data_IF_058376956562
#
_entry.id   IF_058376956562
#
_cell.length_a   1.000
_cell.length_b   1.000
_cell.length_c   1.000
_cell.angle_alpha   90.00
_cell.angle_beta   90.00
_cell.angle_gamma   90.00
#
_symmetry.space_group_name_H-M   'P 1'
#
loop_
_entity.id
_entity.type
_entity.pdbx_description
1 polymer ?
#
# COMPACT_ATOMS: atom_id res chain seq x y z
N UNK A 1 47.16 22.64 -20.51
CA UNK A 1 46.08 21.19 -20.83
C UNK A 1 46.06 20.28 -19.45
N UNK A 2 45.03 19.73 -18.92
CA UNK A 2 44.17 20.06 -18.05
C UNK A 2 44.24 19.01 -16.48
N UNK A 3 44.39 20.16 -15.98
CA UNK A 3 44.50 19.90 -14.47
C UNK A 3 43.21 19.16 -13.89
N UNK A 4 43.31 17.56 -13.25
CA UNK A 4 42.01 17.27 -13.08
C UNK A 4 42.04 16.97 -11.65
N UNK A 5 41.50 17.93 -10.87
CA UNK A 5 41.51 17.44 -9.35
C UNK A 5 40.83 15.81 -9.33
N UNK A 6 41.23 14.79 -7.96
CA UNK A 6 40.87 13.83 -8.14
C UNK A 6 41.58 12.61 -8.66
N UNK A 7 42.81 12.70 -8.81
CA UNK A 7 43.53 11.59 -9.47
C UNK A 7 43.86 10.25 -8.20
N UNK A 8 43.74 10.82 -7.44
CA UNK A 8 43.63 9.40 -6.32
C UNK A 8 42.70 8.61 -6.59
N UNK A 9 41.92 8.61 -6.22
CA UNK A 9 40.70 7.70 -6.73
C UNK A 9 39.65 7.27 -7.61
N UNK A 10 40.56 8.01 -8.67
CA UNK A 10 40.43 7.71 -10.35
C UNK A 10 41.85 6.54 -10.38
N UNK A 11 42.49 6.33 -10.29
CA UNK A 11 43.96 5.86 -10.41
C UNK A 11 43.86 4.00 -9.79
N UNK A 12 42.62 3.74 -8.39
CA UNK A 12 42.76 3.12 -8.00
C UNK A 12 41.98 2.09 -8.70
N UNK A 13 40.78 2.92 -9.20
CA UNK A 13 39.88 2.03 -10.42
C UNK A 13 40.48 1.36 -11.84
N UNK A 14 41.71 2.54 -12.22
CA UNK A 14 42.06 2.07 -13.57
C UNK A 14 43.44 1.18 -13.74
N UNK A 15 43.83 0.79 -12.55
CA UNK A 15 45.06 0.24 -12.70
C UNK A 15 44.48 -1.41 -11.94
N UNK A 16 43.15 -2.04 -11.66
CA UNK A 16 42.93 -3.08 -11.35
C UNK A 16 41.91 -4.41 -12.46
N UNK A 17 43.03 -5.05 -12.88
CA UNK A 17 42.53 -6.18 -13.67
C UNK A 17 40.97 -6.61 -13.69
N UNK A 18 40.38 -5.98 -14.67
CA UNK A 18 39.35 -7.26 -15.05
C UNK A 18 38.48 -7.86 -14.62
N UNK A 19 38.71 -9.01 -13.60
CA UNK A 19 37.51 -10.01 -12.99
C UNK A 19 36.95 -9.87 -11.59
N UNK A 20 37.75 -9.11 -11.29
CA UNK A 20 37.14 -8.95 -9.55
C UNK A 20 35.74 -7.75 -9.80
N UNK A 21 36.30 -6.96 -10.81
CA UNK A 21 34.94 -5.49 -10.65
C UNK A 21 33.54 -6.64 -11.47
N UNK A 22 33.35 -7.35 -12.33
CA UNK A 22 32.61 -8.00 -12.63
C UNK A 22 32.03 -9.10 -11.48
N UNK A 23 32.87 -10.05 -10.45
CA UNK A 23 32.40 -10.79 -9.13
C UNK A 23 31.41 -9.74 -8.35
N UNK A 24 32.18 -8.50 -8.20
CA UNK A 24 31.87 -7.28 -7.21
C UNK A 24 30.60 -7.05 -7.41
N UNK A 25 30.28 -6.45 -8.89
CA UNK A 25 28.98 -5.86 -9.39
C UNK A 25 28.22 -6.70 -9.25
N UNK A 26 28.58 -8.30 -9.82
CA UNK A 26 27.58 -9.54 -9.53
C UNK A 26 27.15 -9.89 -8.30
N UNK A 27 28.26 -9.60 -6.73
CA UNK A 27 27.57 -10.17 -5.88
C UNK A 27 26.96 -9.12 -5.20
N UNK A 28 26.89 -7.72 -5.52
CA UNK A 28 25.93 -6.63 -5.47
C UNK A 28 24.74 -6.99 -6.15
N UNK A 29 24.98 -7.11 -7.27
CA UNK A 29 23.49 -7.88 -8.07
C UNK A 29 22.89 -8.57 -7.02
N UNK A 30 23.40 -9.76 -6.82
CA UNK A 30 22.92 -10.79 -5.66
C UNK A 30 22.43 -10.50 -4.80
N UNK A 31 22.82 -9.64 -3.70
CA UNK A 31 22.72 -8.95 -3.06
C UNK A 31 20.97 -8.19 -2.79
N UNK A 32 21.02 -7.17 -4.06
CA UNK A 32 20.29 -6.63 -3.95
C UNK A 32 19.13 -7.52 -4.27
N UNK A 33 18.75 -8.05 -5.54
CA UNK A 33 18.07 -9.16 -5.84
C UNK A 33 17.48 -9.54 -4.91
N UNK A 34 18.41 -10.48 -3.49
CA UNK A 34 17.84 -11.21 -2.32
C UNK A 34 17.51 -10.19 -1.98
N UNK A 35 17.55 -9.03 -1.20
CA UNK A 35 16.99 -7.93 -0.15
C UNK A 35 15.80 -7.73 -0.99
N UNK A 36 15.79 -7.21 -2.08
CA UNK A 36 14.61 -7.15 -2.72
C UNK A 36 13.65 -8.32 -2.82
N UNK A 37 13.72 -9.29 -3.02
CA UNK A 37 13.32 -10.82 -2.95
C UNK A 37 12.36 -10.64 -1.52
N UNK A 38 13.04 -10.80 -0.17
CA UNK A 38 12.89 -10.59 0.80
C UNK A 38 12.00 -9.65 1.28
N UNK A 39 12.06 -8.59 0.62
CA UNK A 39 10.70 -7.32 1.14
C UNK A 39 9.42 -7.71 0.26
N UNK A 40 9.91 -8.55 -0.96
CA UNK A 40 8.39 -8.53 -1.98
C UNK A 40 7.27 -9.45 -0.81
N UNK A 41 7.84 -10.48 -0.21
CA UNK A 41 6.62 -11.65 -0.46
C UNK A 41 5.93 -12.03 1.50
N UNK A 42 6.14 -10.61 2.00
CA UNK A 42 5.20 -10.34 3.56
C UNK A 42 4.42 -10.09 3.54
N UNK A 43 3.79 -9.54 2.77
CA UNK A 43 2.25 -8.37 2.33
C UNK A 43 1.59 -8.91 1.76
N UNK A 44 0.78 -10.70 1.87
CA UNK A 44 -0.21 -11.18 0.86
C UNK A 44 -1.07 -11.54 2.00
N UNK A 45 -2.13 -10.48 1.09
CA UNK A 45 -3.54 -10.60 1.47
C UNK A 45 -4.39 -11.52 1.48
N UNK A 46 -4.71 -12.76 2.41
CA UNK A 46 -5.31 -13.56 2.70
C UNK A 46 -6.61 -12.98 3.36
N UNK A 47 -7.84 -13.45 2.19
CA UNK A 47 -9.24 -12.80 2.12
C UNK A 47 -10.14 -14.42 2.33
N UNK A 48 -10.71 -14.72 3.59
CA UNK A 48 -11.79 -15.53 3.81
C UNK A 48 -13.34 -14.95 3.63
N UNK A 49 -14.11 -15.60 2.82
CA UNK A 49 -15.53 -15.09 2.95
C UNK A 49 -16.27 -15.56 2.99
N UNK A 50 -16.81 -15.26 4.36
CA UNK A 50 -17.81 -16.17 4.64
C UNK A 50 -19.53 -15.85 4.79
N UNK A 51 -20.86 -16.73 4.71
CA UNK A 51 -22.07 -15.89 4.89
C UNK A 51 -22.22 -14.45 5.87
N UNK A 52 -21.54 -14.40 6.78
CA UNK A 52 -21.96 -13.58 8.09
C UNK A 52 -20.73 -12.40 7.86
N UNK A 53 -19.89 -12.65 7.85
CA UNK A 53 -18.33 -11.65 7.92
C UNK A 53 -17.26 -12.19 7.17
N UNK A 54 -16.22 -11.17 6.77
CA UNK A 54 -15.08 -11.28 5.85
C UNK A 54 -13.60 -10.82 7.06
N UNK A 55 -12.82 -12.22 6.45
CA UNK A 55 -11.89 -12.40 7.68
C UNK A 55 -10.36 -11.53 6.81
N UNK A 56 -9.87 -11.04 7.13
CA UNK A 56 -9.03 -10.67 6.56
C UNK A 56 -7.65 -10.26 7.01
N UNK A 57 -6.64 -11.20 6.75
CA UNK A 57 -5.68 -11.41 6.84
C UNK A 57 -4.04 -10.90 6.17
N UNK A 58 -3.41 -10.21 6.74
CA UNK A 58 -2.23 -9.06 6.15
C UNK A 58 -1.27 -9.21 7.10
N UNK A 59 -0.31 -9.94 7.02
CA UNK A 59 1.11 -10.15 7.84
C UNK A 59 0.39 -10.80 9.71
N UNK A 60 0.58 -9.94 10.47
CA UNK A 60 0.23 -10.55 11.75
C UNK A 60 -0.97 -9.90 11.85
N UNK A 61 -1.56 -8.78 11.11
CA UNK A 61 -2.98 -8.74 11.36
C UNK A 61 -4.54 -9.72 11.48
N UNK A 62 -4.86 -9.56 12.42
CA UNK A 62 -6.39 -9.97 11.91
C UNK A 62 -7.38 -9.28 11.94
N UNK A 63 -8.27 -8.55 10.59
CA UNK A 63 -9.22 -7.76 10.77
C UNK A 63 -10.96 -8.79 10.03
N UNK A 64 -11.70 -8.61 11.22
CA UNK A 64 -12.81 -9.26 11.11
C UNK A 64 -13.82 -8.28 10.34
N UNK A 65 -14.66 -7.96 9.38
CA UNK A 65 -15.55 -6.88 9.19
C UNK A 65 -17.26 -7.94 8.78
N UNK A 66 -18.29 -7.86 10.06
CA UNK A 66 -19.23 -8.06 9.76
C UNK A 66 -20.06 -7.85 8.61
N UNK A 67 -20.55 -8.68 7.84
CA UNK A 67 -21.39 -8.51 6.72
C UNK A 67 -22.82 -7.66 6.85
N UNK A 68 -23.06 -7.51 7.69
CA UNK A 68 -23.88 -6.61 8.11
C UNK A 68 -23.62 -4.60 8.23
N UNK A 69 -22.58 -4.29 8.64
CA UNK A 69 -21.36 -3.55 8.56
C UNK A 69 -20.66 -2.85 7.01
N UNK A 70 -21.14 -4.08 6.39
CA UNK A 70 -20.60 -3.99 4.80
C UNK A 70 -21.57 -3.78 3.66
N UNK A 71 -21.74 -2.08 3.17
CA UNK A 71 -22.89 -2.12 2.18
C UNK A 71 -21.94 -2.48 0.74
N UNK A 72 -21.00 -2.53 0.77
CA UNK A 72 -20.68 -2.70 -1.05
C UNK A 72 -19.05 -3.01 -1.01
N UNK A 73 -18.46 -3.81 -2.08
CA UNK A 73 -17.15 -4.20 -2.42
C UNK A 73 -17.13 -4.00 -3.70
N UNK A 74 -15.91 -3.73 -4.00
CA UNK A 74 -15.44 -3.62 -5.29
C UNK A 74 -13.65 -3.68 -5.61
N UNK A 75 -13.14 -4.42 -6.42
CA UNK A 75 -11.84 -3.63 -6.96
C UNK A 75 -11.13 -2.29 -7.33
N UNK A 76 -10.78 -1.05 -6.83
CA UNK A 76 -9.69 -0.99 -7.08
C UNK A 76 -8.31 -1.16 -7.38
N UNK A 77 -8.37 -0.99 -8.98
CA UNK A 77 -6.89 -1.70 -9.87
C UNK A 77 -6.51 -3.15 -8.95
N UNK A 78 -5.67 -3.20 -7.97
CA UNK A 78 -5.17 -4.60 -7.79
C UNK A 78 -5.70 -4.09 -6.12
N UNK A 79 -6.61 -3.50 -5.64
CA UNK A 79 -7.01 -3.06 -4.35
C UNK A 79 -8.49 -3.24 -4.15
N UNK A 80 -8.91 -4.60 -2.66
CA UNK A 80 -9.86 -5.17 -2.48
C UNK A 80 -9.98 -3.82 -1.71
N UNK A 81 -11.51 -3.57 -1.84
CA UNK A 81 -11.90 -2.34 -0.94
C UNK A 81 -13.51 -2.75 -0.46
N UNK A 82 -13.28 -2.58 0.80
CA UNK A 82 -14.86 -3.05 1.22
C UNK A 82 -15.08 -1.49 1.85
N UNK A 83 -16.53 -1.33 1.90
CA UNK A 83 -17.53 0.01 2.32
C UNK A 83 -18.49 -0.13 3.35
N UNK A 84 -18.59 0.54 4.17
CA UNK A 84 -19.45 0.42 5.08
C UNK A 84 -20.82 1.41 4.89
N UNK A 85 -21.55 1.77 5.06
CA UNK A 85 -23.23 2.37 5.20
C UNK A 85 -23.24 3.79 4.96
N UNK A 86 -22.07 4.10 5.67
CA UNK A 86 -21.60 5.76 5.22
C UNK A 86 -21.12 5.90 4.31
N UNK A 87 -21.12 4.78 3.27
CA UNK A 87 -20.00 5.20 2.09
C UNK A 87 -18.79 4.85 1.96
N UNK A 88 -18.38 5.15 3.68
CA UNK A 88 -16.74 5.14 3.91
C UNK A 88 -16.01 3.69 3.81
N UNK A 89 -14.82 3.55 3.62
CA UNK A 89 -14.20 2.33 3.95
C UNK A 89 -13.64 2.27 5.24
N UNK A 90 -13.78 0.64 4.93
CA UNK A 90 -13.79 0.23 6.49
C UNK A 90 -12.72 -0.69 5.90
N UNK A 91 -12.16 -0.84 4.64
CA UNK A 91 -10.79 -1.74 4.36
C UNK A 91 -10.55 -1.35 2.95
N UNK A 92 -9.01 -1.18 2.91
CA UNK A 92 -8.58 -0.95 1.23
C UNK A 92 -7.24 -1.97 1.70
N UNK A 93 -7.17 -2.97 0.95
CA UNK A 93 -5.51 -3.56 0.94
C UNK A 93 -5.30 -4.20 -0.63
N UNK A 94 -3.92 -3.69 -1.10
CA UNK A 94 -3.78 -5.06 -2.60
C UNK A 94 -4.27 -6.36 -2.18
N UNK A 95 -4.39 -7.00 -2.93
CA UNK A 95 -4.94 -8.08 -3.74
C UNK A 95 -4.37 -9.25 -4.93
N UNK A 96 -3.73 -9.54 -4.31
CA UNK A 96 -3.17 -10.74 -5.79
C UNK A 96 -3.62 -11.00 -6.74
N UNK A 97 -5.07 -11.62 -6.12
CA UNK A 97 -6.12 -12.46 -7.31
C UNK A 97 -6.73 -11.51 -7.79
N UNK A 98 -6.87 -11.76 -9.68
CA UNK A 98 -7.69 -11.04 -10.11
C UNK A 98 -9.00 -10.80 -9.42
N UNK A 99 -9.92 -9.48 -10.19
CA UNK A 99 -11.06 -8.95 -10.14
C UNK A 99 -11.99 -9.65 -10.32
N UNK A 100 -12.11 -10.42 -11.13
CA UNK A 100 -13.02 -11.93 -11.33
C UNK A 100 -13.30 -12.76 -10.35
N UNK A 101 -11.97 -13.64 -10.11
CA UNK A 101 -11.76 -14.57 -8.90
C UNK A 101 -12.71 -14.02 -7.83
N UNK A 102 -11.97 -12.81 -7.35
CA UNK A 102 -12.74 -12.10 -6.21
C UNK A 102 -13.79 -11.73 -6.08
N UNK A 103 -14.37 -11.27 -6.67
CA UNK A 103 -15.71 -11.32 -7.05
C UNK A 103 -16.90 -12.20 -7.35
N UNK A 104 -16.13 -13.09 -8.05
CA UNK A 104 -16.76 -14.59 -8.01
C UNK A 104 -17.16 -14.87 -6.32
N UNK A 105 -16.11 -15.38 -5.54
CA UNK A 105 -16.08 -15.19 -4.28
C UNK A 105 -17.50 -14.41 -3.23
N UNK A 106 -17.23 -13.48 -3.71
CA UNK A 106 -17.94 -11.85 -2.29
C UNK A 106 -19.35 -12.61 -3.00
N UNK A 107 -19.91 -12.97 -4.73
CA UNK A 107 -21.04 -12.65 -5.07
C UNK A 107 -22.00 -13.92 -4.48
N UNK A 108 -21.13 -14.95 -4.47
CA UNK A 108 -21.18 -16.48 -4.05
C UNK A 108 -21.52 -16.33 -2.40
N UNK A 109 -21.36 -15.51 -1.83
CA UNK A 109 -21.75 -15.76 -0.41
C UNK A 109 -22.68 -14.04 -0.13
N UNK A 110 -23.24 -13.80 -1.34
CA UNK A 110 -24.14 -12.53 -0.92
C UNK A 110 -23.57 -11.24 -0.67
N UNK A 111 -22.64 -10.88 -1.21
CA UNK A 111 -22.01 -9.56 -1.05
C UNK A 111 -22.94 -8.81 -2.30
N UNK A 112 -22.79 -7.03 -2.26
CA UNK A 112 -22.96 -6.49 -3.60
C UNK A 112 -21.83 -6.46 -3.48
N UNK A 113 -21.57 -6.43 -4.92
CA UNK A 113 -20.16 -6.40 -6.16
C UNK A 113 -20.41 -5.18 -7.05
N UNK A 114 -19.22 -4.32 -7.20
CA UNK A 114 -19.36 -3.66 -7.79
C UNK A 114 -18.08 -4.10 -8.90
N UNK A 115 -18.31 -3.28 -10.40
CA UNK A 115 -17.16 -3.53 -10.90
C UNK A 115 -16.16 -2.56 -10.79
N UNK A 116 -16.77 -0.89 -10.31
CA UNK A 116 -16.05 0.26 -10.46
C UNK A 116 -16.08 1.01 -8.89
N UNK A 117 -15.26 1.86 -8.56
CA UNK A 117 -15.39 2.65 -7.50
C UNK A 117 -16.50 3.99 -7.43
N UNK A 118 -17.64 3.64 -6.92
CA UNK A 118 -18.80 4.64 -7.06
C UNK A 118 -18.09 6.06 -6.77
N UNK A 119 -17.27 6.02 -6.22
CA UNK A 119 -17.03 7.42 -5.07
C UNK A 119 -15.66 8.21 -5.28
N UNK A 120 -14.83 7.87 -6.48
CA UNK A 120 -13.49 7.91 -7.31
C UNK A 120 -13.85 9.34 -7.39
N UNK A 121 -14.87 10.10 -7.62
CA UNK A 121 -15.01 12.00 -8.20
C UNK A 121 -15.20 12.26 -6.36
N UNK A 122 -15.65 11.50 -5.48
CA UNK A 122 -15.10 12.26 -3.77
C UNK A 122 -13.81 12.66 -3.49
N UNK A 123 -12.79 12.15 -3.71
CA UNK A 123 -11.30 11.80 -3.11
C UNK A 123 -10.70 13.30 -3.59
N UNK A 124 -10.61 14.34 -2.55
CA UNK A 124 -9.60 15.28 -2.60
C UNK A 124 -8.09 14.72 -2.12
N UNK A 125 -7.15 15.36 -2.95
CA UNK A 125 -6.09 15.68 -2.17
C UNK A 125 -5.54 16.44 -0.86
N UNK A 126 -5.32 15.53 -0.11
CA UNK A 126 -4.83 15.91 1.16
C UNK A 126 -3.76 17.33 1.71
N UNK A 127 -4.00 17.91 1.98
CA UNK A 127 -2.83 18.87 2.73
C UNK A 127 -3.08 19.63 4.08
N UNK A 128 -2.01 20.03 5.00
CA UNK A 128 -1.70 19.87 6.38
C UNK A 128 -3.04 20.66 6.39
N UNK A 129 -3.36 20.50 8.09
CA UNK A 129 -4.64 21.06 8.49
C UNK A 129 -5.87 21.25 7.98
N UNK A 130 -5.87 20.58 6.55
CA UNK A 130 -7.33 20.49 6.34
C UNK A 130 -8.55 20.72 6.91
N UNK A 131 -9.20 21.92 6.51
CA UNK A 131 -10.46 22.38 7.67
C UNK A 131 -11.53 21.43 7.49
N UNK A 132 -12.07 20.57 6.73
CA UNK A 132 -12.91 19.44 6.82
C UNK A 132 -12.58 17.69 7.31
N UNK A 133 -11.43 18.02 8.43
CA UNK A 133 -10.85 16.82 8.87
C UNK A 133 -10.72 17.31 10.34
N UNK A 134 -10.98 16.45 11.26
CA UNK A 134 -10.97 16.57 12.35
C UNK A 134 -9.18 16.42 12.92
N UNK A 135 -8.92 17.38 14.22
CA UNK A 135 -7.50 17.43 14.22
C UNK A 135 -6.73 16.13 14.61
N UNK A 136 -7.38 14.85 15.17
CA UNK A 136 -6.44 13.65 15.39
C UNK A 136 -6.76 12.71 13.93
N UNK A 137 -7.26 13.34 12.60
CA UNK A 137 -7.77 12.82 11.09
C UNK A 137 -6.31 13.15 10.90
N UNK A 138 -6.29 15.08 10.61
CA UNK A 138 -5.25 15.59 10.17
C UNK A 138 -3.85 15.14 10.65
N UNK A 139 -3.63 14.50 12.22
CA UNK A 139 -2.64 14.23 12.86
C UNK A 139 -1.99 12.76 12.05
N UNK A 140 -3.16 11.72 11.81
CA UNK A 140 -3.04 10.38 11.66
C UNK A 140 -2.24 10.95 9.95
N UNK A 141 -2.83 11.55 9.24
CA UNK A 141 -2.19 11.98 7.52
C UNK A 141 -0.87 12.33 7.51
N UNK A 142 -0.66 13.52 8.73
CA UNK A 142 0.57 13.96 8.70
C UNK A 142 1.89 12.70 9.01
N UNK A 143 1.61 11.98 9.95
CA UNK A 143 2.22 10.67 10.36
C UNK A 143 2.45 9.68 9.26
N UNK A 144 0.85 9.48 8.25
CA UNK A 144 0.82 8.55 7.63
C UNK A 144 2.17 8.76 6.11
N UNK A 145 1.51 10.44 5.89
CA UNK A 145 2.50 10.81 4.73
C UNK A 145 4.33 10.71 5.21
N UNK A 146 4.36 11.08 6.44
CA UNK A 146 5.55 10.89 6.51
C UNK A 146 6.23 8.86 6.37
N UNK A 147 5.69 8.10 6.60
CA UNK A 147 5.92 6.98 6.42
C UNK A 147 5.49 6.17 5.07
N UNK A 148 4.81 6.87 4.13
CA UNK A 148 5.01 6.32 3.05
C UNK A 148 5.93 7.11 2.41
N UNK A 149 6.32 8.41 2.64
CA UNK A 149 7.74 9.15 1.95
C UNK A 149 8.98 8.21 2.30
N UNK A 150 9.00 7.51 3.41
CA UNK A 150 10.30 6.84 4.04
C UNK A 150 9.80 5.11 3.70
N UNK A 151 9.10 5.26 2.60
CA UNK A 151 7.88 3.24 1.78
C UNK A 151 8.30 2.29 2.88
N UNK A 152 7.70 3.30 4.34
CA UNK A 152 7.36 2.34 5.43
C UNK A 152 5.64 1.59 5.15
N UNK A 153 5.16 1.26 4.49
CA UNK A 153 4.01 0.54 3.89
C UNK A 153 3.30 -0.07 5.06
N UNK A 154 3.83 -0.93 5.81
CA UNK A 154 3.57 -1.31 7.28
C UNK A 154 2.73 -0.06 8.18
N UNK A 155 3.43 0.87 8.48
CA UNK A 155 3.38 2.03 9.37
C UNK A 155 2.19 2.63 8.78
N UNK A 156 2.12 2.87 7.16
CA UNK A 156 0.71 3.59 6.48
C UNK A 156 -0.16 2.83 6.00
N UNK A 157 -0.31 1.48 6.28
CA UNK A 157 -1.30 0.87 6.48
C UNK A 157 -1.73 1.01 8.18
N UNK A 158 -1.14 0.52 9.20
CA UNK A 158 -1.64 0.79 10.54
C UNK A 158 -2.35 2.29 10.41
N UNK A 159 -1.53 3.06 9.73
CA UNK A 159 -2.19 4.93 10.12
C UNK A 159 -3.67 4.63 9.29
N UNK A 160 -3.72 3.75 8.07
CA UNK A 160 -4.80 4.32 7.39
C UNK A 160 -6.09 3.28 8.47
N UNK A 161 -5.43 2.35 9.35
CA UNK A 161 -6.46 1.37 10.04
C UNK A 161 -7.48 2.78 10.98
N UNK A 162 -6.60 3.35 11.20
CA UNK A 162 -6.87 4.06 12.26
C UNK A 162 -7.81 5.08 11.75
N UNK A 163 -7.50 5.81 10.65
CA UNK A 163 -8.26 6.78 9.74
C UNK A 163 -9.38 6.15 9.22
N UNK A 164 -9.67 4.83 8.76
CA UNK A 164 -11.24 4.03 9.33
C UNK A 164 -12.12 4.29 10.08
N UNK A 165 -11.35 3.76 11.23
CA UNK A 165 -11.95 3.98 12.41
C UNK A 165 -12.56 5.60 12.73
N UNK A 166 -11.85 6.41 12.05
CA UNK A 166 -12.70 7.67 12.25
C UNK A 166 -13.46 7.85 11.17
N UNK A 167 -13.86 6.98 10.52
CA UNK A 167 -14.98 7.27 9.11
C UNK A 167 -14.09 8.23 8.37
N UNK A 168 -12.81 8.48 8.07
CA UNK A 168 -11.88 9.00 6.94
C UNK A 168 -11.39 8.07 5.77
N UNK A 169 -11.85 7.84 4.89
CA UNK A 169 -11.09 7.06 3.66
C UNK A 169 -10.04 7.46 3.10
N UNK A 170 -8.69 6.56 2.86
CA UNK A 170 -7.68 7.44 2.40
C UNK A 170 -7.28 6.35 0.67
N UNK A 171 -6.50 7.43 0.36
CA UNK A 171 -5.96 6.46 -0.67
C UNK A 171 -4.32 7.06 -1.40
N UNK A 172 -4.03 6.64 -1.92
CA UNK A 172 -2.56 6.66 -2.43
C UNK A 172 -2.01 7.15 -3.57
N UNK A 173 -1.67 7.89 -4.13
CA UNK A 173 -1.01 7.44 -5.57
C UNK A 173 0.10 9.00 -5.64
N UNK A 174 1.11 7.90 -6.39
CA UNK A 174 1.83 9.12 -7.11
C UNK A 174 2.71 9.84 -5.35
N UNK A 175 3.20 8.95 -4.52
CA UNK A 175 3.68 9.62 -2.82
C UNK A 175 2.52 10.46 -2.29
N UNK A 176 1.08 11.04 -2.94
CA UNK A 176 0.08 11.57 -2.65
C UNK A 176 -1.05 11.06 -2.22
N UNK A 177 -0.53 11.55 -0.77
CA UNK A 177 -2.60 10.62 0.24
C UNK A 177 -3.69 11.97 -0.75
N UNK A 178 -4.87 11.46 -0.87
CA UNK A 178 -5.89 11.57 -1.20
C UNK A 178 -7.19 11.21 0.23
N UNK A 179 -8.01 12.03 0.48
CA UNK A 179 -9.25 11.28 2.10
C UNK A 179 -10.45 11.95 1.19
N UNK A 180 -11.35 10.98 1.57
CA UNK A 180 -12.62 11.75 1.71
C UNK A 180 -13.60 11.36 2.82
#
# INVERSE_FOLDING_TARGET
>A
MPWIPFQGPLKLIASYNGAWVDIVTMILGLIAGITLTLFSFHESLETSVYYDKVILKIRDDEIILKKKDISFVFMDKKQLVLLGHDKKELFRCKQELNKSRVGAVFIKHHYLWGDTDPFKKDFKTWVVDSPDLSPAANALLKSRKIAIEKGNDEEAFQLAQELWKLRVSVKEKDKRQYYR
#
